data_IF_116747997478
#
_entry.id   IF_116747997478
#
_cell.length_a   1.000
_cell.length_b   1.000
_cell.length_c   1.000
_cell.angle_alpha   90.00
_cell.angle_beta   90.00
_cell.angle_gamma   90.00
#
_symmetry.space_group_name_H-M   'P 1'
#
loop_
_entity.id
_entity.type
_entity.pdbx_description
1 polymer ?
#
# COMPACT_ATOMS: atom_id res chain seq x y z
N UNK A 1 35.66 -21.45 -1.43
CA UNK A 1 35.58 -19.96 -1.17
C UNK A 1 35.74 -19.09 -2.69
N UNK A 2 34.58 -18.72 -3.25
CA UNK A 2 34.45 -17.96 -4.09
C UNK A 2 33.44 -16.53 -3.57
N UNK A 3 34.99 -15.30 -3.55
CA UNK A 3 33.99 -14.61 -3.07
C UNK A 3 33.01 -13.92 -4.62
N UNK A 4 31.89 -13.64 -4.28
CA UNK A 4 31.15 -13.12 -5.22
C UNK A 4 31.47 -11.63 -5.45
N UNK A 5 31.62 -10.97 -6.93
CA UNK A 5 32.16 -9.73 -6.82
C UNK A 5 31.47 -8.85 -5.52
N UNK A 6 31.73 -8.01 -4.99
CA UNK A 6 31.33 -6.74 -4.34
C UNK A 6 30.81 -5.72 -5.83
N UNK A 7 29.75 -5.63 -5.88
CA UNK A 7 29.57 -4.71 -7.19
C UNK A 7 28.57 -5.43 -7.98
N UNK A 8 28.13 -6.80 -7.82
CA UNK A 8 27.29 -7.24 -8.96
C UNK A 8 25.86 -6.90 -8.35
N UNK A 9 24.18 -6.52 -9.07
CA UNK A 9 23.51 -6.34 -8.51
C UNK A 9 22.73 -7.34 -7.87
N UNK A 10 21.50 -7.35 -7.14
CA UNK A 10 20.98 -8.47 -6.32
C UNK A 10 20.09 -8.62 -7.22
N UNK A 11 19.32 -9.58 -7.29
CA UNK A 11 18.19 -10.63 -7.88
C UNK A 11 17.20 -11.04 -6.70
N UNK A 12 16.10 -9.72 -7.25
CA UNK A 12 15.28 -9.44 -6.09
C UNK A 12 13.57 -10.20 -6.43
N UNK A 13 12.96 -10.95 -5.82
CA UNK A 13 12.05 -11.06 -5.89
C UNK A 13 10.89 -10.82 -4.91
N UNK A 14 9.92 -10.13 -5.72
CA UNK A 14 9.02 -9.31 -5.04
C UNK A 14 7.64 -10.02 -5.30
N UNK A 15 7.07 -10.40 -4.13
CA UNK A 15 5.96 -10.84 -4.25
C UNK A 15 4.59 -9.95 -3.95
N UNK A 16 3.58 -9.83 -4.31
CA UNK A 16 2.37 -9.26 -4.06
C UNK A 16 1.02 -10.29 -4.24
N UNK A 17 -0.04 -10.19 -4.04
CA UNK A 17 -1.58 -11.23 -3.88
C UNK A 17 -1.88 -10.47 -5.62
N UNK A 18 -2.05 -9.25 -5.71
CA UNK A 18 -2.77 -8.79 -6.89
C UNK A 18 -2.24 -7.68 -7.33
N UNK A 19 -1.98 -7.30 -8.74
CA UNK A 19 -1.43 -6.62 -9.78
C UNK A 19 -2.43 -5.89 -10.66
N UNK A 20 -3.76 -6.10 -10.17
CA UNK A 20 -4.67 -5.42 -11.06
C UNK A 20 -5.49 -4.23 -10.59
N UNK A 21 -4.94 -3.87 -9.20
CA UNK A 21 -5.73 -2.55 -8.86
C UNK A 21 -4.74 -1.73 -8.79
N UNK A 22 -5.01 0.01 -8.19
CA UNK A 22 -4.40 0.59 -8.20
C UNK A 22 -4.64 1.09 -6.79
N UNK A 23 -3.97 0.18 -5.57
CA UNK A 23 -4.06 -0.05 -4.07
C UNK A 23 -2.46 0.73 -3.75
N UNK A 24 -2.64 0.44 -2.02
CA UNK A 24 -1.26 0.96 -1.57
C UNK A 24 -0.20 0.15 -1.78
N UNK A 25 -0.57 -1.17 -1.74
CA UNK A 25 0.37 -2.37 -2.10
C UNK A 25 1.56 -2.67 -3.55
N UNK A 26 0.35 -2.37 -4.32
CA UNK A 26 0.39 -2.56 -5.76
C UNK A 26 1.60 -1.44 -6.32
N UNK A 27 0.82 -0.15 -5.91
CA UNK A 27 1.52 0.51 -6.35
C UNK A 27 2.96 0.91 -5.67
N UNK A 28 3.60 0.12 -4.00
CA UNK A 28 4.56 0.07 -3.50
C UNK A 28 5.72 -1.08 -4.74
N UNK A 29 5.05 -1.60 -4.91
CA UNK A 29 5.59 -2.40 -5.45
C UNK A 29 6.16 -2.32 -6.82
N UNK A 30 5.43 -1.24 -7.26
CA UNK A 30 5.36 -0.90 -8.66
C UNK A 30 6.78 0.23 -7.93
N UNK A 31 6.46 0.93 -7.14
CA UNK A 31 7.59 2.07 -7.38
C UNK A 31 9.09 1.39 -6.62
N UNK A 32 8.99 0.39 -5.84
CA UNK A 32 9.68 -0.54 -5.02
C UNK A 32 10.91 -0.79 -6.17
N UNK A 33 10.35 -1.85 -7.05
CA UNK A 33 10.92 -2.02 -8.17
C UNK A 33 11.53 -1.54 -9.41
N UNK A 34 10.99 -0.20 -9.56
CA UNK A 34 11.69 0.50 -10.33
C UNK A 34 12.65 1.33 -9.58
N UNK A 35 12.52 1.66 -8.54
CA UNK A 35 13.59 1.78 -7.55
C UNK A 35 14.92 0.77 -7.54
N UNK A 36 14.70 -0.06 -6.96
CA UNK A 36 15.68 -1.00 -7.80
C UNK A 36 16.55 -1.54 -8.47
N UNK A 37 15.73 -1.30 -9.84
CA UNK A 37 16.18 -1.35 -10.95
C UNK A 37 16.87 0.09 -11.53
N UNK A 38 16.72 1.72 -10.71
CA UNK A 38 17.48 2.18 -10.88
C UNK A 38 18.72 2.67 -10.56
N UNK A 39 18.98 1.27 -9.77
CA UNK A 39 20.55 1.12 -8.84
C UNK A 39 20.90 0.06 -9.30
N UNK A 40 20.57 -0.60 -10.42
CA UNK A 40 21.23 -1.63 -10.93
C UNK A 40 21.35 -2.87 -10.79
N UNK A 41 20.21 -3.43 -9.48
CA UNK A 41 19.65 -4.66 -9.10
C UNK A 41 18.64 -4.68 -9.88
N UNK A 42 18.10 -6.29 -9.76
CA UNK A 42 17.66 -7.09 -10.88
C UNK A 42 15.93 -7.30 -10.18
N UNK A 43 15.39 -6.55 -10.33
CA UNK A 43 14.04 -6.99 -9.57
C UNK A 43 13.31 -7.88 -10.91
N UNK A 44 12.42 -8.96 -9.99
CA UNK A 44 11.66 -9.50 -10.96
C UNK A 44 10.49 -9.70 -9.74
N UNK A 45 8.94 -9.49 -10.37
CA UNK A 45 7.42 -9.40 -9.79
C UNK A 45 6.71 -10.76 -9.80
N UNK A 46 6.52 -11.23 -8.63
CA UNK A 46 5.31 -12.30 -9.03
C UNK A 46 4.57 -11.61 -8.48
N UNK A 47 2.76 -12.36 -9.30
CA UNK A 47 1.67 -12.35 -8.93
C UNK A 47 0.83 -13.20 -9.27
N UNK A 48 0.15 -13.90 -8.82
CA UNK A 48 -0.89 -15.09 -9.27
C UNK A 48 -1.94 -13.88 -9.99
N UNK A 49 -2.17 -12.83 -9.77
CA UNK A 49 -2.95 -12.15 -10.93
C UNK A 49 -2.85 -10.58 -11.18
N UNK A 50 -2.31 -10.87 -12.48
CA UNK A 50 -2.11 -9.36 -13.10
C UNK A 50 -3.07 -8.50 -13.81
N UNK A 51 -2.72 -7.61 -14.07
CA UNK A 51 -3.62 -6.27 -14.47
C UNK A 51 -2.72 -5.26 -14.88
N UNK A 52 -3.59 -3.84 -14.49
CA UNK A 52 -2.98 -2.28 -14.94
C UNK A 52 -1.91 -2.49 -14.53
N UNK A 53 -1.36 -2.40 -12.93
CA UNK A 53 -0.26 -1.94 -12.15
C UNK A 53 1.12 -3.33 -12.88
N UNK A 54 0.72 -4.35 -13.13
CA UNK A 54 1.59 -5.01 -14.01
C UNK A 54 1.81 -4.87 -15.54
N UNK A 55 1.30 -3.76 -15.84
CA UNK A 55 1.52 -3.35 -17.49
C UNK A 55 2.53 -2.18 -16.94
N UNK A 56 2.28 -1.53 -16.08
CA UNK A 56 3.04 -0.74 -15.81
C UNK A 56 4.39 -1.12 -15.37
N UNK A 57 4.76 -1.83 -14.33
CA UNK A 57 6.23 -2.56 -14.39
C UNK A 57 6.91 -3.21 -15.10
N UNK A 58 5.79 -3.87 -16.35
CA UNK A 58 6.24 -4.27 -17.27
C UNK A 58 7.26 -2.99 -18.57
N UNK A 59 6.24 -2.16 -18.44
CA UNK A 59 6.61 -0.54 -19.02
C UNK A 59 7.83 -0.13 -18.50
N UNK A 60 8.00 -0.07 -17.37
CA UNK A 60 9.42 -0.04 -16.51
C UNK A 60 10.65 -1.01 -16.82
N UNK A 61 10.39 -1.70 -17.78
CA UNK A 61 11.20 -2.66 -17.86
C UNK A 61 11.39 -3.79 -16.82
N UNK A 62 10.86 -3.36 -15.61
CA UNK A 62 10.76 -4.94 -15.11
C UNK A 62 10.02 -6.21 -14.96
N UNK A 63 10.62 -7.81 -15.39
CA UNK A 63 9.98 -8.70 -15.06
C UNK A 63 8.87 -8.46 -14.30
N UNK A 64 7.73 -9.56 -14.95
CA UNK A 64 6.40 -9.41 -14.13
C UNK A 64 5.87 -10.56 -14.69
N UNK A 65 5.83 -11.99 -13.64
CA UNK A 65 5.35 -13.20 -14.01
C UNK A 65 4.38 -13.56 -12.84
N UNK A 66 2.91 -14.64 -13.42
CA UNK A 66 2.46 -15.07 -12.57
C UNK A 66 2.43 -16.49 -12.27
N UNK A 67 3.41 -16.96 -12.93
CA UNK A 67 4.16 -18.14 -12.96
C UNK A 67 5.50 -18.39 -12.32
N UNK A 68 5.74 -19.12 -11.14
CA UNK A 68 7.39 -18.73 -10.44
C UNK A 68 8.53 -19.63 -11.24
N UNK A 69 7.62 -20.67 -11.86
CA UNK A 69 8.57 -21.56 -13.11
C UNK A 69 9.72 -20.93 -13.97
N UNK A 70 8.64 -19.70 -14.65
CA UNK A 70 9.29 -18.89 -15.69
C UNK A 70 10.53 -18.03 -15.11
N UNK A 71 11.19 -18.10 -13.71
CA UNK A 71 12.16 -17.35 -12.99
C UNK A 71 13.27 -18.28 -13.78
N UNK A 72 14.37 -17.86 -14.68
CA UNK A 72 15.12 -18.90 -14.97
C UNK A 72 17.03 -18.99 -14.01
N UNK A 73 16.39 -18.15 -13.40
CA UNK A 73 17.75 -17.44 -12.11
C UNK A 73 17.11 -17.57 -10.56
N UNK A 74 17.61 -18.41 -9.74
CA UNK A 74 16.75 -18.07 -8.45
C UNK A 74 17.22 -16.58 -7.85
N UNK A 75 16.65 -16.17 -7.20
CA UNK A 75 16.94 -14.68 -6.44
C UNK A 75 17.76 -14.84 -5.27
N UNK A 76 18.33 -14.00 -4.79
CA UNK A 76 19.60 -13.37 -3.64
C UNK A 76 18.37 -13.97 -2.64
N UNK A 77 17.33 -12.64 -2.56
CA UNK A 77 16.37 -12.46 -1.44
C UNK A 77 14.99 -12.48 -2.09
N UNK A 78 13.86 -12.92 -1.39
CA UNK A 78 12.44 -12.68 -1.68
C UNK A 78 11.87 -11.74 -0.65
N UNK A 79 11.59 -10.67 -1.31
CA UNK A 79 10.77 -9.16 -0.66
C UNK A 79 8.95 -9.89 -0.53
N UNK A 80 8.74 -10.38 0.34
CA UNK A 80 7.37 -10.92 0.45
C UNK A 80 6.57 -9.92 1.13
N UNK A 81 5.22 -10.08 0.26
CA UNK A 81 3.88 -9.37 0.26
C UNK A 81 3.13 -10.41 0.39
N UNK A 82 2.14 -10.14 1.82
CA UNK A 82 1.32 -11.54 1.75
C UNK A 82 1.91 -12.79 1.89
N UNK A 83 1.12 -13.04 2.79
CA UNK A 83 1.62 -14.61 3.38
C UNK A 83 1.57 -15.40 2.25
N UNK A 84 0.89 -15.84 1.75
CA UNK A 84 0.70 -17.22 0.68
C UNK A 84 1.63 -16.96 -0.40
N UNK A 85 1.25 -15.34 -1.33
CA UNK A 85 2.24 -15.41 -2.15
C UNK A 85 4.05 -15.58 -1.67
N UNK A 86 4.52 -15.12 -0.75
CA UNK A 86 5.20 -15.05 0.22
C UNK A 86 5.66 -16.73 0.37
N UNK A 87 4.99 -17.42 1.20
CA UNK A 87 5.21 -18.97 1.09
C UNK A 87 5.51 -19.59 -0.46
N UNK A 88 4.67 -19.29 -1.38
CA UNK A 88 4.93 -20.12 -2.68
C UNK A 88 5.92 -19.56 -3.46
N UNK A 89 6.52 -18.70 -3.10
CA UNK A 89 7.99 -18.24 -3.68
C UNK A 89 9.34 -19.06 -2.61
N UNK A 90 8.85 -19.05 -1.33
CA UNK A 90 10.03 -19.49 -0.73
C UNK A 90 10.06 -21.20 -0.77
N UNK A 91 8.86 -21.70 -0.91
CA UNK A 91 8.80 -23.13 -1.67
C UNK A 91 9.39 -23.28 -3.05
N UNK A 92 9.07 -22.43 -3.76
CA UNK A 92 9.41 -22.90 -5.17
C UNK A 92 10.98 -22.01 -4.70
N UNK A 93 11.66 -21.27 -4.28
CA UNK A 93 13.14 -21.12 -4.01
C UNK A 93 13.69 -21.77 -2.89
N UNK A 94 13.87 -23.17 -2.46
CA UNK A 94 14.66 -23.26 -1.25
C UNK A 94 16.22 -22.58 -1.24
N UNK A 95 16.84 -22.48 -0.13
CA UNK A 95 17.61 -21.99 0.19
C UNK A 95 18.11 -20.14 -0.28
N UNK A 96 16.61 -19.71 -0.16
CA UNK A 96 16.38 -18.77 -0.43
C UNK A 96 16.40 -17.36 0.40
N UNK A 97 16.78 -16.50 1.54
CA UNK A 97 16.18 -15.85 2.50
C UNK A 97 14.93 -14.71 2.18
N UNK A 98 14.10 -14.49 3.14
CA UNK A 98 12.99 -13.93 2.91
C UNK A 98 13.19 -12.58 4.07
N UNK A 99 12.75 -11.46 3.66
CA UNK A 99 11.76 -10.30 4.23
C UNK A 99 9.99 -10.03 4.47
N UNK A 100 9.38 -9.95 5.16
CA UNK A 100 8.18 -10.39 5.04
C UNK A 100 7.11 -9.08 5.43
N UNK A 101 6.57 -8.42 4.67
CA UNK A 101 6.00 -6.93 4.94
C UNK A 101 5.19 -7.08 5.30
N UNK A 102 4.59 -6.03 6.31
CA UNK A 102 3.21 -6.07 7.14
C UNK A 102 2.70 -4.47 6.50
N UNK A 103 1.70 -4.78 6.02
CA UNK A 103 1.05 -3.31 5.66
C UNK A 103 -0.45 -3.10 5.74
N UNK A 104 -1.13 -3.66 6.92
CA UNK A 104 -1.91 -3.97 7.15
C UNK A 104 -2.13 -4.11 8.75
N UNK A 105 -2.73 -2.89 9.39
CA UNK A 105 -2.72 -3.25 10.82
C UNK A 105 -4.09 -4.53 11.46
N UNK A 106 -4.99 -4.63 10.60
CA UNK A 106 -5.89 -5.99 11.00
C UNK A 106 -6.33 -6.94 9.94
N UNK A 107 -5.53 -6.50 8.46
CA UNK A 107 -5.81 -7.28 7.54
C UNK A 107 -5.40 -8.59 7.37
N UNK A 108 -5.24 -9.86 7.92
CA UNK A 108 -5.21 -11.09 7.39
C UNK A 108 -4.14 -11.96 6.34
N UNK A 109 -4.00 -10.81 5.31
CA UNK A 109 -2.81 -11.52 4.17
C UNK A 109 -2.00 -10.67 4.93
N UNK A 110 -1.65 -9.64 6.04
CA UNK A 110 -0.50 -9.28 6.35
C UNK A 110 -0.61 -9.77 7.64
N UNK A 111 -0.75 -11.16 7.91
CA UNK A 111 -0.34 -11.96 9.54
C UNK A 111 0.95 -11.99 9.09
N UNK A 112 1.55 -12.11 9.99
CA UNK A 112 3.11 -12.90 9.84
C UNK A 112 3.38 -14.22 9.10
N UNK A 113 4.10 -14.51 8.29
CA UNK A 113 4.32 -15.94 8.09
C UNK A 113 5.59 -16.48 8.66
N UNK A 114 5.13 -16.98 9.41
CA UNK A 114 6.08 -18.08 10.11
C UNK A 114 6.75 -19.18 9.70
N UNK A 115 7.80 -18.87 9.13
CA UNK A 115 8.93 -20.08 8.25
C UNK A 115 10.38 -19.53 8.53
N UNK A 116 11.17 -20.71 8.40
CA UNK A 116 12.65 -20.88 8.97
C UNK A 116 13.32 -19.46 8.53
N UNK A 117 13.42 -19.52 6.87
CA UNK A 117 14.10 -18.55 5.96
C UNK A 117 13.39 -17.51 5.95
N UNK A 118 11.89 -16.79 6.63
CA UNK A 118 11.86 -15.06 6.83
C UNK A 118 12.87 -14.40 8.07
N UNK A 119 13.77 -13.81 8.00
CA UNK A 119 14.46 -13.72 9.13
C UNK A 119 14.16 -12.25 9.26
N UNK A 120 13.81 -11.19 8.74
CA UNK A 120 12.93 -9.83 8.90
C UNK A 120 11.54 -10.08 8.32
N UNK A 121 10.68 -8.97 9.66
CA UNK A 121 9.56 -8.66 9.38
C UNK A 121 9.59 -7.20 9.07
N UNK A 122 9.03 -6.43 8.10
CA UNK A 122 9.00 -5.15 8.02
C UNK A 122 7.75 -4.80 8.06
N UNK A 123 7.76 -3.85 8.86
CA UNK A 123 6.06 -2.67 9.41
C UNK A 123 6.67 -1.59 8.56
N UNK A 124 5.23 -1.21 8.23
CA UNK A 124 5.61 0.16 7.34
C UNK A 124 4.92 1.22 7.75
N UNK A 125 5.15 1.08 9.34
CA UNK A 125 4.58 2.29 10.35
C UNK A 125 4.50 1.34 11.85
N UNK A 126 4.66 2.32 12.82
CA UNK A 126 4.51 1.65 14.10
C UNK A 126 3.08 1.41 14.63
N UNK A 127 2.07 1.76 13.63
CA UNK A 127 1.17 0.52 13.91
C UNK A 127 0.98 -0.55 13.43
N UNK A 128 1.66 -1.07 12.73
CA UNK A 128 1.67 -2.65 12.12
C UNK A 128 2.98 -3.19 12.79
N UNK A 129 3.98 -1.71 13.24
CA UNK A 129 4.77 -3.06 14.22
C UNK A 129 4.23 -3.39 15.66
N UNK A 130 3.11 -2.69 16.19
CA UNK A 130 2.81 -2.60 17.13
C UNK A 130 1.78 -3.83 17.56
N UNK A 131 1.13 -4.67 15.91
CA UNK A 131 0.69 -5.23 15.53
C UNK A 131 1.52 -6.89 15.79
N UNK A 132 2.61 -6.54 14.99
CA UNK A 132 3.58 -7.38 14.85
C UNK A 132 4.16 -8.15 16.29
N UNK A 133 4.53 -7.46 17.07
CA UNK A 133 5.01 -7.25 18.09
C UNK A 133 4.33 -7.57 19.37
N UNK A 134 2.92 -6.78 19.29
CA UNK A 134 2.33 -6.68 20.68
C UNK A 134 0.63 -7.94 20.57
N UNK A 135 0.86 -8.23 19.18
CA UNK A 135 -0.97 -9.27 18.62
C UNK A 135 -0.22 -10.31 17.96
N UNK A 136 0.60 -10.33 17.10
CA UNK A 136 1.34 -11.64 16.42
C UNK A 136 2.06 -12.29 17.40
N UNK A 137 2.82 -11.31 17.81
CA UNK A 137 4.25 -11.93 19.21
C UNK A 137 5.22 -12.19 18.38
N UNK A 138 5.53 -11.45 17.08
CA UNK A 138 6.82 -11.24 16.67
C UNK A 138 7.83 -10.97 17.60
N UNK A 139 9.27 -11.70 17.81
CA UNK A 139 10.44 -10.62 18.51
C UNK A 139 10.67 -9.91 17.69
N UNK A 140 11.17 -8.89 18.80
CA UNK A 140 10.90 -7.20 18.26
C UNK A 140 12.43 -7.02 17.61
N UNK A 141 13.33 -7.73 18.05
CA UNK A 141 14.48 -7.64 17.14
C UNK A 141 14.73 -8.26 16.06
N UNK A 142 13.46 -9.15 15.32
CA UNK A 142 13.12 -9.45 14.06
C UNK A 142 11.92 -8.58 13.40
N UNK A 143 11.55 -7.16 14.22
CA UNK A 143 10.71 -6.69 13.36
C UNK A 143 11.73 -5.01 12.94
N UNK A 144 11.87 -4.74 11.93
CA UNK A 144 12.30 -3.79 11.01
C UNK A 144 11.21 -2.70 10.61
N UNK A 145 11.53 -1.53 10.88
CA UNK A 145 10.29 -0.40 10.40
C UNK A 145 10.76 0.24 9.30
N UNK A 146 9.94 0.41 8.29
CA UNK A 146 10.23 0.93 7.12
C UNK A 146 9.18 1.38 6.32
N UNK A 147 9.38 3.37 6.66
CA UNK A 147 8.23 3.96 6.91
C UNK A 147 7.42 4.31 4.95
N UNK A 148 6.41 4.48 4.56
CA UNK A 148 5.80 4.40 3.33
C UNK A 148 6.72 5.96 2.77
N UNK A 149 7.22 5.36 1.21
CA UNK A 149 7.67 7.03 0.71
C UNK A 149 6.95 7.17 -0.25
N UNK A 150 7.51 8.03 -0.78
CA UNK A 150 7.21 8.85 -2.28
C UNK A 150 7.78 9.48 -3.27
N UNK A 151 7.73 8.97 -4.59
CA UNK A 151 8.49 9.17 -5.61
C UNK A 151 8.46 10.55 -6.17
N UNK A 152 9.51 11.32 -5.56
CA UNK A 152 9.72 12.62 -6.16
C UNK A 152 9.94 13.00 -7.44
N UNK A 153 10.10 12.52 -8.13
CA UNK A 153 10.47 12.47 -9.64
C UNK A 153 9.12 12.60 -10.40
N UNK A 154 8.20 11.99 -10.19
CA UNK A 154 6.89 12.06 -10.52
C UNK A 154 6.19 13.17 -9.56
N UNK A 155 6.26 13.10 -8.13
CA UNK A 155 5.33 14.14 -7.52
C UNK A 155 6.03 15.67 -7.41
N UNK A 156 6.21 16.34 -8.06
CA UNK A 156 7.33 17.49 -8.44
C UNK A 156 6.46 18.58 -7.06
N UNK A 157 7.01 19.68 -7.17
CA UNK A 157 6.43 20.62 -6.12
C UNK A 157 5.66 21.88 -7.36
N UNK A 158 4.42 21.84 -6.41
CA UNK A 158 3.84 22.92 -6.73
C UNK A 158 4.07 24.69 -6.31
N UNK A 159 3.57 25.37 -7.48
CA UNK A 159 3.77 26.99 -7.17
C UNK A 159 3.35 27.18 -5.70
N UNK A 160 3.65 28.14 -5.02
CA UNK A 160 3.74 28.29 -3.72
C UNK A 160 1.72 28.37 -3.42
N UNK A 161 1.32 28.47 -2.68
CA UNK A 161 -0.40 28.15 -2.23
C UNK A 161 -0.79 29.63 -2.15
N UNK A 162 -1.83 29.78 -2.80
CA UNK A 162 -2.50 31.00 -2.06
C UNK A 162 -2.61 31.31 -0.54
N UNK A 163 -2.83 32.37 -0.06
CA UNK A 163 -3.38 33.12 1.44
C UNK A 163 -4.37 32.22 1.80
N UNK A 164 -5.34 32.06 1.08
CA UNK A 164 -6.36 31.08 1.55
C UNK A 164 -6.98 30.12 0.64
N UNK A 165 -7.50 28.72 1.21
CA UNK A 165 -7.39 27.69 -0.29
C UNK A 165 -8.47 28.16 -1.25
N UNK A 166 -8.68 27.82 -2.37
CA UNK A 166 -9.74 27.70 -3.19
C UNK A 166 -10.35 26.99 -2.97
N UNK A 167 -9.55 25.43 -4.20
CA UNK A 167 -10.00 24.09 -4.15
C UNK A 167 -9.05 23.07 -3.42
N UNK A 168 -10.14 22.39 -2.74
CA UNK A 168 -9.60 21.17 -2.19
C UNK A 168 -9.88 19.94 -3.12
N UNK A 169 -9.78 18.95 -2.25
CA UNK A 169 -9.71 17.76 -3.27
C UNK A 169 -9.60 16.25 -2.17
N UNK A 170 -10.99 15.88 -1.80
CA UNK A 170 -10.44 14.48 -1.06
C UNK A 170 -10.36 13.36 -2.17
N UNK A 171 -9.20 12.85 -1.22
CA UNK A 171 -8.28 12.22 -1.76
C UNK A 171 -8.06 10.53 -1.23
N UNK A 172 -9.41 9.80 -1.45
CA UNK A 172 -9.70 8.17 -0.63
C UNK A 172 -10.53 7.59 -1.38
N UNK A 173 -9.80 6.71 -1.66
CA UNK A 173 -10.54 5.09 -2.11
C UNK A 173 -12.21 5.00 -1.28
N UNK A 174 -11.75 5.55 -0.06
CA UNK A 174 -13.35 5.09 0.65
C UNK A 174 -14.33 6.00 0.59
N UNK A 175 -13.65 7.67 -0.05
CA UNK A 175 -14.39 8.41 -0.64
C UNK A 175 -15.74 7.99 -1.68
N UNK A 176 -16.85 7.98 -1.58
CA UNK A 176 -18.04 7.77 -2.09
C UNK A 176 -19.51 7.54 -2.13
N UNK A 177 -20.03 7.67 -2.75
CA UNK A 177 -21.83 7.35 -1.97
C UNK A 177 -22.10 8.59 -0.86
N UNK A 178 -23.11 7.94 -0.14
CA UNK A 178 -23.41 8.43 1.21
C UNK A 178 -22.26 8.29 2.44
N UNK A 179 -20.96 8.18 2.20
CA UNK A 179 -20.49 8.03 3.44
C UNK A 179 -20.10 9.67 3.74
N UNK A 180 -20.53 8.98 5.22
CA UNK A 180 -20.90 10.52 6.44
C UNK A 180 -19.82 11.37 6.53
N UNK A 181 -18.38 11.23 6.49
CA UNK A 181 -17.63 11.79 6.07
C UNK A 181 -17.10 12.99 4.86
N UNK A 182 -17.83 11.96 3.57
CA UNK A 182 -17.75 13.16 2.45
C UNK A 182 -18.88 14.47 2.75
N UNK A 183 -20.33 13.88 3.55
CA UNK A 183 -20.73 15.11 3.97
C UNK A 183 -20.53 16.22 4.87
N UNK A 184 -19.53 15.40 5.44
CA UNK A 184 -18.80 16.75 6.63
C UNK A 184 -17.87 17.67 5.75
N UNK A 185 -16.73 16.78 5.22
CA UNK A 185 -16.15 17.71 4.11
C UNK A 185 -16.13 18.90 3.54
N UNK A 186 -17.53 18.33 2.68
CA UNK A 186 -17.84 19.06 1.87
C UNK A 186 -19.09 20.32 2.51
N UNK A 187 -19.53 19.86 3.55
CA UNK A 187 -20.35 21.06 4.45
C UNK A 187 -18.95 22.18 4.98
N UNK A 188 -18.11 21.57 5.56
CA UNK A 188 -16.66 22.33 5.99
C UNK A 188 -16.30 23.12 4.73
N UNK A 189 -16.17 23.21 3.71
CA UNK A 189 -16.00 23.47 2.22
C UNK A 189 -16.25 24.33 2.15
N UNK A 190 -17.80 24.19 2.01
CA UNK A 190 -18.76 24.98 1.76
C UNK A 190 -19.28 26.31 2.43
N UNK A 191 -18.99 26.40 3.84
CA UNK A 191 -18.76 26.89 4.67
C UNK A 191 -17.76 28.28 5.20
N UNK A 192 -16.62 27.86 4.33
CA UNK A 192 -15.40 28.34 3.86
C UNK A 192 -15.10 28.95 2.40
N UNK A 193 -16.16 29.07 1.67
CA UNK A 193 -15.85 29.38 0.22
C UNK A 193 -15.33 28.14 -0.77
N UNK A 194 -14.90 27.36 -0.29
CA UNK A 194 -13.71 26.05 -0.82
C UNK A 194 -14.82 25.28 -2.17
N UNK A 195 -14.03 25.31 -2.90
CA UNK A 195 -14.63 24.04 -3.87
C UNK A 195 -14.33 23.03 -3.75
N UNK A 196 -15.27 22.25 -3.78
CA UNK A 196 -14.10 20.19 -3.13
C UNK A 196 -14.66 19.20 -4.76
N UNK A 197 -13.48 18.95 -4.67
CA UNK A 197 -13.36 17.61 -6.14
C UNK A 197 -13.24 16.39 -5.08
N UNK A 198 -13.54 15.64 -5.62
CA UNK A 198 -13.22 14.12 -4.93
C UNK A 198 -13.12 12.85 -5.99
N UNK A 199 -11.85 12.47 -5.22
CA UNK A 199 -11.25 11.48 -5.99
C UNK A 199 -10.77 10.14 -5.56
N UNK A 200 -11.08 9.02 -6.05
CA UNK A 200 -10.69 7.39 -5.43
C UNK A 200 -11.94 6.65 -6.58
N UNK A 201 -11.55 5.38 -5.79
CA UNK A 201 -12.66 3.84 -6.52
C UNK A 201 -13.83 4.15 -6.43
N UNK A 202 -14.01 4.44 -5.26
CA UNK A 202 -15.74 4.48 -4.76
C UNK A 202 -16.56 5.78 -5.16
N UNK A 203 -15.82 6.75 -5.54
CA UNK A 203 -16.29 7.96 -6.49
C UNK A 203 -16.40 8.42 -8.01
N UNK A 204 -16.18 7.14 -8.22
CA UNK A 204 -16.12 6.65 -9.85
C UNK A 204 -15.34 7.23 -10.45
N UNK A 205 -14.07 8.28 -9.91
CA UNK A 205 -13.17 8.89 -10.77
C UNK A 205 -11.87 8.69 -9.88
N UNK A 206 -11.55 7.41 -10.22
CA UNK A 206 -9.76 7.04 -9.91
C UNK A 206 -9.11 7.89 -10.56
N UNK A 207 -7.94 8.94 -9.66
CA UNK A 207 -6.55 9.19 -10.03
C UNK A 207 -5.85 8.08 -10.80
N UNK A 208 -5.98 8.09 -11.97
CA UNK A 208 -4.95 7.21 -13.13
C UNK A 208 -3.56 7.99 -12.36
N UNK A 209 -3.31 9.33 -12.77
CA UNK A 209 -1.68 9.96 -12.65
C UNK A 209 -2.10 10.98 -11.29
N UNK A 210 -2.22 10.83 -10.28
CA UNK A 210 -2.03 11.55 -8.76
C UNK A 210 -1.84 12.55 -9.34
N UNK A 211 0.03 12.55 -9.83
CA UNK A 211 1.53 13.67 -9.87
C UNK A 211 0.88 14.40 -10.47
N UNK A 212 -0.11 14.14 -11.66
CA UNK A 212 -0.72 15.17 -12.54
C UNK A 212 -1.67 16.25 -12.44
N UNK A 213 -2.39 16.20 -11.57
CA UNK A 213 -3.47 16.69 -10.45
C UNK A 213 -3.34 17.56 -9.09
N UNK A 214 -2.48 16.59 -8.70
CA UNK A 214 -2.41 17.43 -7.05
C UNK A 214 -1.68 18.75 -7.04
N UNK A 215 -1.20 18.73 -8.06
CA UNK A 215 -0.93 20.31 -7.70
C UNK A 215 -1.47 21.17 -8.15
N UNK A 216 -2.84 21.49 -7.98
CA UNK A 216 -3.72 22.13 -8.64
C UNK A 216 -4.75 22.47 -7.05
N UNK A 217 -4.65 21.82 -6.26
CA UNK A 217 -5.24 21.67 -4.58
C UNK A 217 -4.91 22.09 -3.92
N UNK A 218 -5.17 23.09 -3.68
CA UNK A 218 -4.59 24.20 -2.21
C UNK A 218 -4.93 23.29 -0.60
N UNK A 219 -5.92 22.40 -0.66
CA UNK A 219 -6.04 21.43 0.48
C UNK A 219 -6.51 20.32 0.13
N UNK A 220 -5.71 19.50 0.51
CA UNK A 220 -6.22 17.60 0.10
C UNK A 220 -6.49 17.22 1.82
N UNK A 221 -8.05 16.50 1.75
CA UNK A 221 -8.41 15.71 2.94
C UNK A 221 -7.80 13.86 1.90
N UNK A 222 -6.43 13.66 2.74
CA UNK A 222 -6.11 12.44 2.63
C UNK A 222 -6.28 11.66 3.84
N UNK A 223 -5.79 10.73 3.63
CA UNK A 223 -4.17 9.62 4.73
C UNK A 223 -3.06 8.55 3.75
N UNK A 224 -2.85 8.24 4.65
CA UNK A 224 -1.38 7.48 4.63
C UNK A 224 -0.84 8.00 3.24
N UNK A 225 -0.25 7.41 2.34
CA UNK A 225 0.25 7.62 1.28
C UNK A 225 -0.25 8.37 0.02
N UNK A 226 -1.72 8.80 0.07
CA UNK A 226 -2.12 9.36 -0.29
C UNK A 226 -1.73 11.22 0.39
N UNK A 227 -1.82 11.14 1.62
CA UNK A 227 -1.48 12.08 2.44
C UNK A 227 -0.06 12.64 1.94
N UNK A 228 0.90 11.88 1.78
CA UNK A 228 2.41 11.78 1.61
C UNK A 228 2.71 12.29 0.19
N UNK A 229 1.84 11.81 -0.59
CA UNK A 229 1.85 12.85 -2.11
C UNK A 229 1.62 13.92 -2.06
N UNK A 230 -0.03 14.54 -1.24
CA UNK A 230 -0.07 15.67 -1.77
C UNK A 230 0.74 16.62 -0.86
N UNK A 231 1.58 16.16 0.46
CA UNK A 231 2.39 17.16 1.17
C UNK A 231 3.66 17.05 0.05
N UNK A 232 4.03 16.12 -0.30
CA UNK A 232 5.19 16.22 -1.31
C UNK A 232 4.71 17.10 -2.48
N UNK A 233 3.53 16.90 -2.99
CA UNK A 233 3.77 18.34 -4.07
C UNK A 233 3.62 19.48 -3.49
N UNK A 234 3.28 20.26 -2.26
CA UNK A 234 3.33 20.92 -1.52
C UNK A 234 1.51 21.24 -1.10
N UNK A 235 0.87 20.84 -1.24
CA UNK A 235 -0.11 21.09 -0.85
C UNK A 235 -0.76 20.70 0.95
N UNK A 236 -1.52 21.57 1.51
CA UNK A 236 -1.92 21.61 2.39
C UNK A 236 -2.52 20.31 2.95
N UNK A 237 -2.61 19.77 3.79
CA UNK A 237 -3.48 18.25 4.13
C UNK A 237 -4.16 18.50 5.57
N UNK A 238 -5.44 18.00 5.64
CA UNK A 238 -6.24 17.66 6.96
C UNK A 238 -6.40 16.10 6.48
N UNK A 239 -6.31 15.32 7.71
CA UNK A 239 -6.10 14.02 7.63
C UNK A 239 -7.34 13.45 7.71
N UNK A 240 -8.10 12.86 7.12
CA UNK A 240 -9.25 12.22 7.03
C UNK A 240 -9.54 11.25 6.00
N UNK A 241 -10.56 10.42 7.00
CA UNK A 241 -11.16 9.27 6.14
C UNK A 241 -12.22 8.95 6.77
N UNK A 242 -12.81 7.87 6.26
CA UNK A 242 -14.30 6.92 6.82
C UNK A 242 -14.00 6.69 8.04
N UNK A 243 -12.74 6.67 8.40
CA UNK A 243 -12.63 5.87 10.32
C UNK A 243 -12.28 7.34 10.59
N UNK A 244 -12.24 8.34 10.34
CA UNK A 244 -12.23 9.44 11.10
C UNK A 244 -11.56 10.88 10.35
N UNK A 245 -11.92 11.85 11.40
CA UNK A 245 -10.91 13.04 11.47
C UNK A 245 -9.45 13.30 12.15
N UNK A 246 -8.20 13.54 11.53
CA UNK A 246 -7.41 14.11 12.63
C UNK A 246 -6.94 15.72 12.18
N UNK A 247 -5.51 16.27 12.61
CA UNK A 247 -5.23 17.45 12.17
C UNK A 247 -4.96 17.47 10.84
N UNK A 248 -5.07 19.21 10.61
CA UNK A 248 -3.99 19.95 9.75
C UNK A 248 -2.61 19.43 9.85
N UNK A 249 -2.12 19.11 8.71
CA UNK A 249 -0.51 18.80 9.04
C UNK A 249 0.09 19.91 9.01
N UNK A 250 1.73 19.99 10.04
CA UNK A 250 1.93 20.83 10.15
C UNK A 250 3.76 21.00 10.76
N UNK A 251 4.78 21.47 10.42
CA UNK A 251 6.08 21.37 10.92
C UNK A 251 6.13 20.99 12.52
N UNK A 252 4.94 22.11 12.96
CA UNK A 252 4.54 21.30 15.08
C UNK A 252 4.45 19.94 15.33
N UNK A 253 3.58 19.26 13.64
CA UNK A 253 3.11 18.30 14.41
C UNK A 253 3.90 16.92 13.56
N UNK A 254 4.44 16.90 12.47
CA UNK A 254 4.83 16.15 11.44
C UNK A 254 5.99 15.04 11.90
N UNK A 255 6.32 15.19 12.81
CA UNK A 255 7.54 14.12 13.72
C UNK A 255 6.66 13.56 14.36
N UNK A 256 5.51 13.76 15.11
CA UNK A 256 4.64 12.80 15.59
C UNK A 256 3.56 11.77 14.69
N UNK A 257 3.20 12.24 13.45
CA UNK A 257 2.80 11.88 12.89
C UNK A 257 3.58 10.62 11.59
N UNK A 258 4.47 11.27 11.46
CA UNK A 258 5.22 10.75 10.42
C UNK A 258 5.28 8.94 10.47
N UNK A 259 5.87 9.00 11.69
CA UNK A 259 5.91 7.25 12.36
C UNK A 259 4.73 6.56 12.30
N UNK A 260 3.54 6.92 12.19
CA UNK A 260 1.84 6.54 11.74
C UNK A 260 1.98 6.43 10.59
N UNK A 261 2.39 6.92 9.67
CA UNK A 261 2.30 6.88 8.49
C UNK A 261 1.32 7.59 7.89
N UNK A 262 0.92 8.63 8.69
CA UNK A 262 -0.32 9.57 8.46
C UNK A 262 -1.62 8.89 8.51
N UNK A 263 -1.53 7.71 9.30
CA UNK A 263 -2.95 6.39 8.94
C UNK A 263 -3.40 6.18 9.72
N UNK A 264 -4.19 5.52 10.31
CA UNK A 264 -5.35 5.43 10.89
C UNK A 264 -5.55 5.65 12.47
N UNK A 265 -4.51 5.64 13.07
CA UNK A 265 -4.03 6.49 14.48
C UNK A 265 -3.81 7.42 14.47
N UNK A 266 -4.26 8.20 13.24
CA UNK A 266 -3.82 9.58 13.63
C UNK A 266 -5.14 10.36 13.43
N UNK A 267 -6.21 9.44 13.32
CA UNK A 267 -7.99 9.76 12.96
C UNK A 267 -8.13 9.94 14.58
N UNK A 268 -8.12 10.70 15.28
CA UNK A 268 -8.72 10.91 16.55
C UNK A 268 -9.95 11.34 17.00
N UNK A 269 -10.30 12.00 16.18
CA UNK A 269 -11.82 12.48 15.92
C UNK A 269 -12.77 12.13 15.15
N UNK A 270 -14.57 12.42 15.64
CA UNK A 270 -15.12 12.19 14.38
C UNK A 270 -15.16 13.14 13.36
N UNK A 271 -15.37 12.75 11.70
CA UNK A 271 -14.92 13.45 10.90
C UNK A 271 -16.37 14.30 10.78
N UNK A 272 -16.66 15.35 11.30
CA UNK A 272 -17.72 16.07 11.63
C UNK A 272 -17.41 17.60 10.59
N UNK A 273 -18.33 18.18 10.40
CA UNK A 273 -18.36 19.48 9.82
C UNK A 273 -17.30 20.39 10.92
N UNK A 274 -17.76 20.68 11.80
CA UNK A 274 -17.31 21.69 12.94
C UNK A 274 -15.74 21.02 13.62
N UNK A 275 -14.95 19.92 13.06
CA UNK A 275 -14.13 19.44 13.12
C UNK A 275 -12.85 20.10 12.23
N UNK A 276 -13.63 19.75 10.59
CA UNK A 276 -13.02 19.90 9.54
C UNK A 276 -12.93 21.49 9.20
N UNK A 277 -13.81 21.66 9.52
CA UNK A 277 -13.89 23.82 9.49
C UNK A 277 -12.73 24.14 10.78
N UNK A 278 -12.63 23.98 12.15
CA UNK A 278 -11.59 23.95 12.63
C UNK A 278 -9.96 23.82 12.44
N UNK A 279 -9.98 22.77 11.79
CA UNK A 279 -8.37 21.93 11.12
C UNK A 279 -8.08 23.26 9.75
N UNK A 280 -9.25 23.20 9.17
CA UNK A 280 -9.17 24.05 7.82
C UNK A 280 -8.69 25.44 8.33
N UNK A 281 -9.27 26.04 9.25
CA UNK A 281 -8.76 27.01 9.51
C UNK A 281 -7.82 27.46 10.23
N UNK A 282 -6.59 26.49 10.46
CA UNK A 282 -5.23 26.22 10.62
C UNK A 282 -4.29 26.52 9.71
N UNK A 283 -4.82 26.61 8.08
CA UNK A 283 -4.01 26.47 6.71
C UNK A 283 -3.39 27.47 6.83
N UNK A 284 -2.09 27.88 6.68
CA UNK A 284 -0.89 28.61 6.43
C UNK A 284 -0.06 27.92 5.63
N UNK A 285 0.15 28.60 4.74
CA UNK A 285 0.52 28.21 2.78
C UNK A 285 2.20 27.97 3.10
N UNK A 286 2.64 29.11 4.04
CA UNK A 286 4.25 29.13 4.56
C UNK A 286 4.49 27.61 5.45
N UNK A 287 3.84 27.46 6.27
CA UNK A 287 3.80 26.32 7.18
C UNK A 287 3.86 24.89 6.12
N UNK A 288 2.66 24.83 5.46
CA UNK A 288 2.47 23.64 3.89
C UNK A 288 3.60 23.62 3.53
N UNK A 289 4.70 24.74 3.20
CA UNK A 289 5.73 24.87 2.09
C UNK A 289 6.76 24.23 2.81
N UNK A 290 6.85 24.48 4.10
CA UNK A 290 8.06 23.65 5.21
C UNK A 290 7.83 22.37 5.62
N UNK A 291 6.39 21.78 5.47
CA UNK A 291 5.93 20.44 5.71
C UNK A 291 6.26 19.81 4.18
N UNK A 292 6.08 20.19 3.29
CA UNK A 292 6.46 19.80 2.07
C UNK A 292 8.47 19.45 2.05
N UNK A 293 8.80 20.66 2.34
CA UNK A 293 10.41 20.79 2.11
C UNK A 293 10.86 19.43 2.80
N UNK A 294 10.06 19.22 4.55
CA UNK A 294 10.72 18.15 5.38
C UNK A 294 10.50 16.54 4.06
N UNK A 295 9.18 16.75 4.25
CA UNK A 295 8.62 15.39 3.33
C UNK A 295 9.49 14.92 1.90
N UNK A 296 9.99 15.92 1.30
CA UNK A 296 10.65 15.69 0.09
C UNK A 296 12.09 15.49 0.69
N UNK A 297 12.45 16.22 1.68
CA UNK A 297 13.89 15.60 2.37
C UNK A 297 14.29 14.30 2.72
N UNK A 298 12.94 13.79 3.46
CA UNK A 298 12.66 12.35 4.29
C UNK A 298 12.13 11.53 3.99
N UNK A 299 11.41 11.57 2.86
CA UNK A 299 10.44 10.37 2.56
C UNK A 299 10.66 10.12 0.98
N UNK A 300 11.39 10.35 0.62
CA UNK A 300 11.83 9.59 -1.09
C UNK A 300 11.79 8.56 -1.22
N UNK A 301 11.42 7.82 -2.42
CA UNK A 301 11.35 6.62 -2.44
C UNK A 301 12.80 5.95 -2.48
N UNK A 302 13.87 7.12 -3.31
CA UNK A 302 15.39 6.56 -2.72
C UNK A 302 15.96 6.37 -1.34
N UNK A 303 15.41 7.22 -0.43
CA UNK A 303 16.33 6.51 0.90
C UNK A 303 15.58 5.29 1.24
N UNK A 304 14.35 4.75 0.56
CA UNK A 304 13.82 3.90 1.39
C UNK A 304 14.37 2.26 0.61
N UNK A 305 14.40 2.51 -0.81
CA UNK A 305 14.95 1.43 -1.44
C UNK A 305 16.64 1.54 -0.85
N UNK A 306 17.42 2.14 -0.59
CA UNK A 306 19.11 2.11 0.17
C UNK A 306 18.49 1.65 1.61
N UNK A 307 17.92 1.76 2.40
CA UNK A 307 17.49 1.12 3.44
C UNK A 307 17.35 -0.22 3.19
N UNK A 308 16.20 -0.51 2.06
CA UNK A 308 16.00 -1.74 1.95
C UNK A 308 17.11 -2.90 1.49
N UNK A 309 18.12 -2.17 0.70
CA UNK A 309 19.17 -2.64 0.19
C UNK A 309 20.07 -2.77 1.34
N UNK A 310 20.09 -2.01 2.59
CA UNK A 310 21.04 -2.53 3.57
C UNK A 310 20.38 -3.40 4.41
N UNK A 311 18.72 -3.74 4.54
CA UNK A 311 18.37 -4.96 4.87
C UNK A 311 18.37 -6.17 4.40
N UNK A 312 18.39 -6.15 3.02
CA UNK A 312 18.50 -7.45 2.45
C UNK A 312 19.83 -8.16 2.18
N UNK A 313 21.04 -7.42 2.02
CA UNK A 313 22.34 -7.54 2.34
C UNK A 313 22.56 -8.30 3.48
N UNK A 314 22.29 -7.47 4.93
CA UNK A 314 22.11 -8.62 6.13
C UNK A 314 21.55 -9.58 6.06
N UNK A 315 20.10 -9.93 5.72
CA UNK A 315 19.17 -11.25 5.50
C UNK A 315 20.18 -12.32 4.71
N UNK A 316 20.61 -11.79 3.61
CA UNK A 316 21.41 -12.82 2.95
C UNK A 316 23.04 -12.74 3.81
N UNK A 317 23.68 -12.59 4.27
CA UNK A 317 24.66 -12.50 4.99
C UNK A 317 24.22 -13.66 6.49
N UNK A 318 23.54 -12.99 7.14
CA UNK A 318 22.78 -14.05 8.33
C UNK A 318 22.52 -15.61 7.63
N UNK A 319 21.13 -15.47 7.02
CA UNK A 319 21.13 -16.69 6.20
C UNK A 319 22.09 -17.65 5.44
N UNK A 320 23.01 -17.35 5.18
CA UNK A 320 24.43 -17.57 4.79
C UNK A 320 25.49 -18.10 6.20
N UNK A 321 25.48 -17.32 7.25
CA UNK A 321 26.35 -17.39 8.64
C UNK A 321 25.48 -18.82 8.97
N UNK A 322 24.66 -18.56 8.95
CA UNK A 322 23.53 -19.54 9.52
C UNK A 322 23.49 -21.29 9.81
N UNK A 323 22.82 -22.13 10.20
CA UNK A 323 23.29 -23.50 10.53
C UNK A 323 22.67 -24.35 9.12
N UNK A 324 22.32 -23.58 8.12
CA UNK A 324 21.68 -24.57 6.91
C UNK A 324 20.78 -24.17 6.81
N UNK A 325 19.79 -24.73 6.25
CA UNK A 325 17.88 -24.97 5.67
C UNK A 325 17.90 -26.34 6.33
N UNK A 326 16.83 -26.42 7.75
CA UNK A 326 16.01 -27.68 8.06
C UNK A 326 14.96 -28.02 7.20
N UNK A 327 14.51 -28.58 6.09
CA UNK A 327 13.20 -29.20 4.96
C UNK A 327 12.31 -29.52 6.00
N UNK A 328 12.82 -30.63 7.50
CA UNK A 328 11.78 -31.07 7.96
C UNK A 328 10.63 -29.38 8.54
N UNK A 329 11.43 -28.58 9.23
CA UNK A 329 11.08 -27.10 10.07
C UNK A 329 9.95 -26.81 8.48
N UNK A 330 10.53 -26.55 7.75
CA UNK A 330 10.30 -25.86 6.54
C UNK A 330 8.37 -26.23 5.99
N UNK A 331 8.57 -27.76 6.46
CA UNK A 331 7.58 -28.59 6.08
C UNK A 331 6.67 -28.45 6.85
N UNK A 332 6.78 -28.02 8.18
CA UNK A 332 6.08 -28.31 9.31
C UNK A 332 5.41 -26.59 9.03
N UNK A 333 6.43 -25.69 9.29
CA UNK A 333 5.84 -24.47 9.01
C UNK A 333 5.01 -23.72 7.91
N UNK A 334 5.41 -24.23 6.64
CA UNK A 334 4.13 -24.69 5.39
C UNK A 334 2.55 -24.97 5.89
N UNK A 335 2.88 -26.49 6.25
CA UNK A 335 1.58 -27.16 6.93
C UNK A 335 0.92 -26.43 7.82
N UNK A 336 1.87 -25.76 9.16
CA UNK A 336 0.59 -24.67 9.36
C UNK A 336 0.29 -23.64 9.09
N UNK A 337 0.90 -22.76 7.84
CA UNK A 337 0.56 -21.94 7.40
C UNK A 337 -0.73 -22.44 6.58
N UNK A 338 -0.43 -23.36 6.02
CA UNK A 338 -1.76 -23.81 4.77
C UNK A 338 -3.11 -24.41 6.07
N UNK A 339 -3.07 -24.44 7.00
CA UNK A 339 -3.61 -25.21 8.17
C UNK A 339 -4.37 -24.29 8.51
N UNK A 340 -3.94 -22.85 8.67
CA UNK A 340 -4.36 -21.33 9.48
C UNK A 340 -4.86 -20.65 8.06
N UNK A 341 -4.47 -20.73 6.82
CA UNK A 341 -5.22 -19.74 5.88
C UNK A 341 -6.44 -20.50 5.08
N UNK A 342 -6.97 -22.34 4.88
CA UNK A 342 -7.26 -22.40 4.19
C UNK A 342 -8.67 -22.28 5.18
N UNK A 343 -8.95 -22.42 5.88
CA UNK A 343 -10.60 -21.89 6.12
C UNK A 343 -11.42 -20.11 6.19
N UNK A 344 -9.73 -19.50 5.83
CA UNK A 344 -10.26 -18.42 4.96
C UNK A 344 -10.20 -18.04 3.85
N UNK A 345 -9.62 -18.60 3.06
CA UNK A 345 -10.44 -19.07 1.75
C UNK A 345 -11.60 -19.64 1.68
N UNK A 346 -11.95 -20.36 1.95
CA UNK A 346 -13.49 -20.82 2.25
C UNK A 346 -14.23 -20.44 3.16
N UNK A 347 -14.36 -19.26 3.72
CA UNK A 347 -15.31 -18.18 3.82
C UNK A 347 -15.50 -17.41 2.88
N UNK A 348 -14.67 -17.17 2.36
CA UNK A 348 -14.41 -16.25 0.93
C UNK A 348 -15.52 -16.93 -0.36
N UNK A 349 -14.99 -18.08 -0.25
CA UNK A 349 -15.59 -18.74 -1.56
C UNK A 349 -17.05 -19.10 -1.22
N UNK A 350 -17.93 -19.03 0.02
CA UNK A 350 -18.65 -19.59 0.68
C UNK A 350 -19.58 -18.48 0.63
N UNK A 351 -19.13 -17.06 0.54
CA UNK A 351 -19.60 -15.68 0.44
C UNK A 351 -19.86 -15.32 -1.02
N UNK A 352 -18.73 -15.93 -2.10
CA UNK A 352 -18.75 -15.81 -3.11
C UNK A 352 -20.19 -16.28 -3.83
N UNK A 353 -20.31 -18.35 -3.25
CA UNK A 353 -21.15 -18.72 -3.43
C UNK A 353 -22.67 -18.37 -3.08
N UNK A 354 -22.84 -17.61 -2.13
CA UNK A 354 -23.67 -17.10 -1.56
C UNK A 354 -24.20 -15.78 -2.34
N UNK A 355 -22.91 -14.81 -2.38
CA UNK A 355 -23.40 -13.73 -3.50
C UNK A 355 -24.21 -14.35 -4.69
N UNK A 356 -23.09 -15.66 -5.72
CA UNK A 356 -23.95 -16.19 -6.92
C UNK A 356 -25.09 -16.83 -6.89
N UNK A 357 -25.39 -17.03 -5.56
CA UNK A 357 -26.89 -17.33 -5.16
C UNK A 357 -28.36 -16.59 -5.30
N UNK A 358 -27.89 -15.24 -4.86
CA UNK A 358 -28.84 -14.03 -4.40
C UNK A 358 -28.50 -13.06 -6.29
N UNK A 359 -27.20 -13.54 -7.20
CA UNK A 359 -27.52 -13.63 -8.45
C UNK A 359 -28.24 -13.93 -9.65
N UNK A 360 -28.72 -14.92 -9.09
CA UNK A 360 -29.64 -16.12 -9.65
C UNK A 360 -31.00 -15.64 -9.51
N UNK A 361 -31.09 -14.75 -8.25
CA UNK A 361 -32.60 -14.87 -7.89
C UNK A 361 -33.28 -13.12 -8.94
N UNK A 362 -34.20 -13.32 -9.39
CA UNK A 362 -34.71 -12.34 -10.99
C UNK A 362 -34.60 -10.99 -10.15
N UNK A 363 -34.94 -10.60 -9.52
CA UNK A 363 -35.62 -9.11 -9.07
C UNK A 363 -33.72 -8.49 -8.68
N UNK A 364 -33.14 -9.87 -7.89
CA UNK A 364 -31.97 -9.09 -6.66
C UNK A 364 -30.69 -8.97 -7.69
N UNK A 365 -30.96 -10.20 -8.45
CA UNK A 365 -29.99 -10.69 -9.94
C UNK A 365 -29.83 -9.33 -10.75
N UNK A 366 -31.09 -9.24 -10.93
CA UNK A 366 -31.31 -8.05 -12.13
C UNK A 366 -30.93 -6.41 -11.56
N UNK A 367 -31.13 -6.46 -10.46
CA UNK A 367 -31.01 -5.00 -9.68
C UNK A 367 -29.52 -4.61 -9.61
N UNK A 368 -28.89 -6.06 -9.05
CA UNK A 368 -26.97 -6.16 -8.82
C UNK A 368 -26.65 -5.91 -10.56
N UNK A 369 -26.63 -6.61 -11.32
CA UNK A 369 -26.52 -6.48 -12.79
C UNK A 369 -26.62 -4.83 -13.52
N UNK A 370 -27.75 -4.12 -13.42
CA UNK A 370 -27.82 -3.05 -13.84
C UNK A 370 -27.08 -2.43 -12.79
N UNK A 371 -27.26 -2.25 -11.52
CA UNK A 371 -25.51 -1.62 -10.80
C UNK A 371 -24.35 -1.51 -11.23
N UNK A 372 -24.15 -2.93 -11.48
CA UNK A 372 -22.82 -3.68 -11.74
C UNK A 372 -22.36 -2.86 -12.77
N UNK A 373 -23.40 -2.59 -14.11
CA UNK A 373 -23.23 -2.02 -15.28
C UNK A 373 -23.40 -0.33 -15.33
N UNK A 374 -24.08 -0.07 -14.38
CA UNK A 374 -23.50 1.57 -13.91
C UNK A 374 -22.06 2.01 -14.16
N UNK A 375 -21.51 0.90 -12.83
CA UNK A 375 -20.50 1.35 -12.11
C UNK A 375 -19.45 0.92 -13.11
N UNK A 376 -18.77 1.55 -14.18
CA UNK A 376 -17.91 1.66 -15.29
C UNK A 376 -16.25 0.53 -14.81
N UNK A 377 -16.37 -0.04 -15.79
CA UNK A 377 -15.31 -0.90 -16.09
C UNK A 377 -14.19 -1.38 -14.79
N UNK A 378 -13.91 -0.57 -13.65
CA UNK A 378 -12.92 -0.68 -12.58
C UNK A 378 -13.59 -1.26 -11.22
N UNK A 379 -14.79 -1.16 -11.06
CA UNK A 379 -15.54 -1.15 -9.35
C UNK A 379 -15.44 -3.21 -9.55
N UNK A 380 -14.95 -3.17 -8.14
CA UNK A 380 -14.74 -4.42 -7.41
C UNK A 380 -16.29 -5.12 -7.95
N UNK A 381 -17.62 -4.68 -7.76
CA UNK A 381 -18.26 -5.40 -7.92
C UNK A 381 -19.12 -5.59 -9.44
N UNK A 382 -18.18 -4.69 -10.51
CA UNK A 382 -18.53 -5.21 -11.68
C UNK A 382 -17.22 -6.35 -12.36
N UNK A 383 -16.14 -6.61 -11.26
CA UNK A 383 -15.17 -7.64 -11.48
C UNK A 383 -16.05 -8.65 -11.00
N UNK A 384 -16.44 -8.87 -9.82
CA UNK A 384 -16.91 -9.97 -9.13
C UNK A 384 -18.38 -10.52 -9.89
N UNK A 385 -18.83 -9.91 -10.24
CA UNK A 385 -19.97 -10.13 -11.11
C UNK A 385 -19.52 -10.66 -12.54
N UNK A 386 -18.59 -10.24 -13.33
CA UNK A 386 -17.92 -10.55 -14.41
C UNK A 386 -17.12 -12.30 -14.35
N UNK A 387 -16.69 -12.12 -13.15
CA UNK A 387 -16.28 -13.44 -12.65
C UNK A 387 -16.89 -14.06 -12.63
N UNK A 388 -17.95 -13.97 -11.76
CA UNK A 388 -19.08 -14.95 -11.69
C UNK A 388 -20.16 -15.60 -13.08
N UNK A 389 -19.98 -14.98 -13.94
CA UNK A 389 -20.94 -15.16 -15.38
C UNK A 389 -20.15 -15.80 -16.38
N UNK A 390 -18.72 -16.16 -15.87
CA UNK A 390 -17.16 -16.98 -16.33
C UNK A 390 -17.25 -18.27 -15.96
N UNK A 391 -17.31 -18.62 -14.57
CA UNK A 391 -17.88 -19.69 -13.72
C UNK A 391 -18.98 -20.73 -14.28
#
# INVERSE_FOLDING_TARGET
MSGGPEGAGLHVLVTNRVLANRTGTELYVRDLAAGLLRRGHHPVVYSPVLGPVAAEIRAATVPVVDDLARIGRAPDVIHGHHGLETLTALLAFPGVPAVAFCHSWTGWPDAPLRFPRVLRYVAVDHTCRDRLVSVDGVPEDRVHVALNAVDLDRFRPRPPLPPRPVRALVFSNAAGGRAGHLAAIRAACDAAGIALDVAGTRSRKPLARPEEVLGEYDLVFAKARAALEAMAVGAAVVLCDAAGAGPMVTTANLDRLRPLNFGVRTLGEPATAEVLAREIARYDPADAAAVSRRVRETAGTGALVDELLALYREVIAEHRAGPGDDPAAEQRAAAAYLQWVAPRLHERDLLRAAFGTLLRLPLVGAAVRARARRESGGHWLAQLVARMEQD
#
